data_IF_727470342553
#
_entry.id   IF_727470342553
#
_cell.length_a   1.000
_cell.length_b   1.000
_cell.length_c   1.000
_cell.angle_alpha   90.00
_cell.angle_beta   90.00
_cell.angle_gamma   90.00
#
_symmetry.space_group_name_H-M   'P 1'
#
loop_
_entity.id
_entity.type
_entity.pdbx_description
1 polymer ?
#
# COMPACT_ATOMS: atom_id res chain seq x y z
N UNK A 1 -8.70 -8.08 25.14
CA UNK A 1 -8.63 -9.50 24.32
C UNK A 1 -9.49 -9.85 24.42
N UNK A 2 -10.16 -10.71 24.00
CA UNK A 2 -11.42 -11.57 23.87
C UNK A 2 -13.15 -10.93 23.50
N UNK A 3 -13.35 -9.78 23.24
CA UNK A 3 -14.22 -9.40 23.00
C UNK A 3 -14.84 -9.16 21.65
N UNK A 4 -14.59 -10.32 20.77
CA UNK A 4 -14.39 -10.53 19.21
C UNK A 4 -13.65 -9.83 18.66
N UNK A 5 -12.38 -9.13 18.86
CA UNK A 5 -11.10 -9.05 18.16
C UNK A 5 -9.70 -9.94 18.81
N UNK A 6 -8.81 -10.12 18.31
CA UNK A 6 -7.10 -10.45 18.39
C UNK A 6 -6.18 -9.67 18.23
N UNK A 7 -5.48 -9.11 19.70
CA UNK A 7 -4.59 -7.96 19.11
C UNK A 7 -4.78 -6.71 18.70
N UNK A 8 -6.14 -6.53 18.47
CA UNK A 8 -6.92 -5.26 18.33
C UNK A 8 -7.80 -4.69 19.01
N UNK A 9 -8.52 -3.63 18.28
CA UNK A 9 -9.73 -2.96 18.80
C UNK A 9 -10.56 -3.34 17.34
N UNK A 10 -11.98 -3.35 17.79
CA UNK A 10 -13.17 -3.05 16.68
C UNK A 10 -12.93 -2.08 15.89
N UNK A 11 -12.33 -0.87 15.97
CA UNK A 11 -12.11 -0.22 14.67
C UNK A 11 -10.80 -0.21 13.52
N UNK A 12 -9.83 -0.82 14.53
CA UNK A 12 -8.56 -1.74 13.86
C UNK A 12 -9.49 -2.82 13.11
N UNK A 13 -9.59 -3.58 13.56
CA UNK A 13 -10.54 -5.04 13.01
C UNK A 13 -11.37 -4.71 11.53
N UNK A 14 -12.43 -4.20 12.19
CA UNK A 14 -13.45 -3.62 11.23
C UNK A 14 -12.90 -3.01 10.01
N UNK A 15 -11.74 -3.04 9.41
CA UNK A 15 -11.49 -2.70 8.24
C UNK A 15 -10.87 -4.54 7.42
N UNK A 16 -11.03 -5.09 7.89
CA UNK A 16 -10.40 -6.48 7.89
C UNK A 16 -11.78 -7.32 6.96
N UNK A 17 -11.88 -6.80 5.79
CA UNK A 17 -12.83 -7.50 4.90
C UNK A 17 -12.11 -7.23 3.43
N UNK A 18 -10.28 -7.45 3.41
CA UNK A 18 -10.00 -7.94 1.76
C UNK A 18 -10.33 -8.10 0.43
N UNK A 19 -11.39 -9.42 0.87
CA UNK A 19 -12.08 -9.87 -0.65
C UNK A 19 -13.26 -8.99 -0.90
N UNK A 20 -13.83 -8.64 0.09
CA UNK A 20 -15.08 -7.50 -0.67
C UNK A 20 -15.77 -5.83 -0.05
N UNK A 21 -14.44 -5.50 -0.35
CA UNK A 21 -14.33 -3.62 0.21
C UNK A 21 -15.67 -3.30 0.00
N UNK A 22 -16.73 -3.16 -1.47
CA UNK A 22 -17.56 -2.85 -1.77
C UNK A 22 -18.68 -3.25 -0.47
N UNK A 23 -18.85 -4.69 -0.84
CA UNK A 23 -19.81 -4.85 0.95
C UNK A 23 -19.65 -4.37 2.25
N UNK A 24 -18.11 -4.49 2.35
CA UNK A 24 -17.42 -3.42 3.72
C UNK A 24 -18.62 -2.37 3.55
N UNK A 25 -17.97 -1.51 2.42
CA UNK A 25 -18.24 0.20 2.35
C UNK A 25 -20.00 0.44 2.26
N UNK A 26 -20.79 -0.68 1.96
CA UNK A 26 -22.11 -0.91 1.77
C UNK A 26 -22.77 -0.69 3.34
N UNK A 27 -21.89 -1.95 3.88
CA UNK A 27 -22.22 -2.15 5.32
C UNK A 27 -22.06 -0.83 6.16
N UNK A 28 -21.12 0.05 6.52
CA UNK A 28 -20.48 1.21 6.66
C UNK A 28 -21.00 2.44 6.58
N UNK A 29 -22.41 2.26 5.23
CA UNK A 29 -23.39 3.22 5.16
C UNK A 29 -22.49 4.63 4.38
N UNK A 30 -21.67 3.55 3.31
CA UNK A 30 -21.08 4.75 1.45
C UNK A 30 -19.83 5.01 1.98
N UNK A 31 -19.28 5.07 0.49
CA UNK A 31 -18.04 5.39 0.54
C UNK A 31 -17.59 6.79 1.06
N UNK A 32 -18.72 8.06 1.44
CA UNK A 32 -18.25 8.88 1.97
C UNK A 32 -17.92 8.79 3.50
N UNK A 33 -18.96 7.79 4.79
CA UNK A 33 -18.34 7.55 5.58
C UNK A 33 -17.15 6.64 5.74
N UNK A 34 -17.04 5.69 5.03
CA UNK A 34 -15.91 4.67 4.85
C UNK A 34 -14.74 5.94 4.98
N UNK A 35 -14.57 6.73 3.93
CA UNK A 35 -13.68 7.84 4.12
C UNK A 35 -13.20 8.47 4.87
N UNK A 36 -14.35 9.16 5.88
CA UNK A 36 -13.82 9.48 6.95
C UNK A 36 -13.26 8.90 7.91
N UNK A 37 -13.99 7.69 8.29
CA UNK A 37 -13.67 7.04 8.98
C UNK A 37 -11.83 6.26 8.81
N UNK A 38 -11.49 6.11 7.57
CA UNK A 38 -10.16 6.54 7.38
C UNK A 38 -8.97 7.34 7.42
N UNK A 39 -9.96 8.52 7.28
CA UNK A 39 -8.90 9.85 7.37
C UNK A 39 -8.68 9.68 8.96
N UNK A 40 -10.14 9.82 9.83
CA UNK A 40 -9.51 9.93 11.34
C UNK A 40 -9.28 9.05 11.57
N UNK A 41 -9.03 7.53 11.00
CA UNK A 41 -7.72 6.36 11.68
C UNK A 41 -6.36 6.47 11.39
N UNK A 42 -6.48 7.53 10.42
CA UNK A 42 -4.57 8.19 10.16
C UNK A 42 -4.33 9.30 10.99
N UNK A 43 -5.57 9.88 10.40
CA UNK A 43 -5.01 11.48 11.75
C UNK A 43 -4.74 11.36 13.09
N UNK A 44 -5.19 10.33 13.65
CA UNK A 44 -5.13 10.36 14.56
C UNK A 44 -3.55 8.75 15.47
N UNK A 45 -3.45 9.05 13.78
CA UNK A 45 -1.95 8.06 14.51
C UNK A 45 -1.23 8.65 15.03
N UNK A 46 -0.03 8.40 16.06
CA UNK A 46 0.98 8.91 16.19
C UNK A 46 1.64 8.88 15.60
N UNK A 47 2.88 9.46 15.79
CA UNK A 47 3.98 9.90 14.54
C UNK A 47 5.22 8.78 14.73
N UNK A 48 5.01 8.40 16.01
CA UNK A 48 5.94 7.09 16.26
C UNK A 48 5.64 5.40 15.93
N UNK A 49 4.31 5.91 15.15
CA UNK A 49 3.91 4.62 14.73
C UNK A 49 3.81 3.53 15.56
N UNK A 50 4.46 3.46 17.09
CA UNK A 50 4.36 2.29 17.98
C UNK A 50 2.79 2.27 17.93
N UNK A 51 2.36 1.11 19.37
CA UNK A 51 1.06 0.23 19.44
C UNK A 51 0.09 1.44 19.72
N UNK A 52 -1.28 1.79 19.14
CA UNK A 52 -1.60 2.72 19.71
C UNK A 52 -3.64 2.13 19.20
N UNK A 53 -4.57 2.87 19.44
CA UNK A 53 -6.23 2.67 19.10
C UNK A 53 -6.17 3.28 17.84
N UNK A 54 -5.33 3.68 17.07
CA UNK A 54 -5.62 3.70 15.57
C UNK A 54 -5.10 2.72 14.43
N UNK A 55 -4.07 3.74 13.66
CA UNK A 55 -3.24 2.70 12.64
C UNK A 55 -2.05 2.59 13.56
N UNK A 56 -2.08 0.99 13.67
CA UNK A 56 -1.05 0.50 14.40
C UNK A 56 -0.09 -0.55 13.76
N UNK A 57 0.77 0.14 13.22
CA UNK A 57 2.08 -0.81 12.19
C UNK A 57 2.23 -1.39 12.95
N UNK A 58 2.66 -1.64 14.13
CA UNK A 58 3.07 -2.44 15.04
C UNK A 58 2.31 -4.39 15.10
N UNK A 59 1.48 -4.04 14.66
CA UNK A 59 0.44 -5.15 14.52
C UNK A 59 0.01 -5.46 13.00
N UNK A 60 -0.56 -7.11 12.88
CA UNK A 60 -0.60 -7.67 11.36
C UNK A 60 -1.89 -7.08 10.88
N UNK A 61 -3.01 -6.86 11.58
CA UNK A 61 -4.80 -6.80 11.41
C UNK A 61 -4.96 -5.29 10.42
N UNK A 62 -4.12 -4.34 10.58
CA UNK A 62 -4.10 -2.99 9.91
C UNK A 62 -3.02 -2.90 8.84
N UNK A 63 -2.02 -3.69 8.63
CA UNK A 63 -0.98 -3.82 7.46
C UNK A 63 -1.77 -3.37 6.37
N UNK A 64 -2.68 -4.01 5.62
CA UNK A 64 -3.20 -3.86 4.02
C UNK A 64 -4.09 -2.32 4.31
N UNK A 65 -4.58 -1.86 5.37
CA UNK A 65 -5.49 -0.77 5.57
C UNK A 65 -5.56 1.01 4.76
N UNK A 66 -4.25 0.85 4.24
CA UNK A 66 -3.18 1.92 3.58
C UNK A 66 -3.20 1.90 2.27
N UNK A 67 -3.67 0.87 1.97
CA UNK A 67 -3.80 0.36 0.00
C UNK A 67 -5.37 0.13 0.32
N UNK A 68 -6.42 0.34 0.98
CA UNK A 68 -7.85 0.68 0.89
C UNK A 68 -8.34 1.58 -0.27
N UNK A 69 -7.60 3.20 0.00
CA UNK A 69 -7.71 4.35 -0.40
C UNK A 69 -7.28 4.09 -1.60
N UNK A 70 -6.55 2.75 -2.54
CA UNK A 70 -6.91 2.88 -3.84
C UNK A 70 -8.06 2.49 -4.22
N UNK A 71 -8.55 1.27 -3.19
CA UNK A 71 -9.89 0.47 -3.89
C UNK A 71 -11.04 1.42 -3.73
N UNK A 72 -10.75 2.58 -2.65
CA UNK A 72 -11.79 3.88 -3.00
C UNK A 72 -11.66 5.00 -3.71
N UNK A 73 -10.79 5.18 -4.75
CA UNK A 73 -10.52 5.87 -5.96
C UNK A 73 -9.48 6.91 -5.46
N UNK A 74 -8.94 6.84 -4.67
CA UNK A 74 -7.75 8.16 -3.62
C UNK A 74 -6.74 7.70 -3.55
N UNK A 75 -6.01 7.07 -4.36
CA UNK A 75 -4.26 6.50 -4.53
C UNK A 75 -3.66 7.80 -3.98
N UNK A 76 -3.47 8.74 -4.04
CA UNK A 76 -2.81 9.66 -3.69
C UNK A 76 -2.52 9.42 -1.94
N UNK A 77 -3.72 9.17 -1.45
CA UNK A 77 -3.86 9.39 0.08
C UNK A 77 -3.15 7.97 0.21
N UNK A 78 -2.94 6.47 -0.37
CA UNK A 78 -2.35 5.66 -0.73
C UNK A 78 -0.99 5.68 -0.48
N UNK A 79 -0.82 6.93 -1.49
CA UNK A 79 0.72 7.32 -1.76
C UNK A 79 1.33 7.71 -0.26
N UNK A 80 0.61 8.61 0.45
CA UNK A 80 1.12 9.62 1.35
C UNK A 80 1.44 8.73 2.71
N UNK A 81 0.63 7.47 3.12
CA UNK A 81 0.09 6.58 3.89
C UNK A 81 1.55 5.63 3.81
N UNK A 82 1.55 5.14 2.79
CA UNK A 82 2.58 3.87 2.43
C UNK A 82 4.31 4.70 2.72
N UNK A 83 4.05 5.75 1.99
CA UNK A 83 6.07 6.59 2.23
C UNK A 83 5.77 6.64 3.84
N UNK A 84 4.88 7.07 4.22
CA UNK A 84 4.85 8.15 5.78
C UNK A 84 5.13 6.83 6.58
N UNK A 85 4.50 5.35 6.24
CA UNK A 85 4.96 4.55 7.28
C UNK A 85 6.21 3.90 7.14
N UNK A 86 6.54 4.10 5.50
CA UNK A 86 8.22 3.22 5.77
C UNK A 86 8.95 4.06 6.01
N UNK A 87 8.50 5.66 6.12
CA UNK A 87 10.06 6.48 6.73
C UNK A 87 9.69 6.54 8.09
N UNK A 88 8.22 6.75 8.90
CA UNK A 88 8.37 6.82 10.41
C UNK A 88 8.65 5.31 11.27
N UNK A 89 7.91 3.81 10.52
CA UNK A 89 8.07 2.40 11.35
C UNK A 89 9.38 1.60 11.39
N UNK A 90 10.43 2.10 10.44
CA UNK A 90 11.51 1.23 9.83
C UNK A 90 12.65 2.11 9.88
N UNK A 91 13.79 1.85 10.49
CA UNK A 91 14.99 2.31 10.85
C UNK A 91 16.13 1.27 10.47
N UNK A 92 17.27 1.98 9.92
CA UNK A 92 18.72 0.97 9.82
C UNK A 92 19.28 1.07 11.46
N UNK A 93 18.64 0.58 12.67
CA UNK A 93 19.03 0.66 13.99
C UNK A 93 18.64 -0.31 14.51
N UNK A 94 19.25 -0.82 15.61
CA UNK A 94 19.06 -1.75 16.47
C UNK A 94 17.97 -1.77 17.06
N UNK A 95 17.03 -0.63 17.44
CA UNK A 95 15.15 -0.91 18.17
C UNK A 95 14.69 -0.45 16.10
N UNK A 96 15.43 -0.87 15.02
CA UNK A 96 14.93 -0.14 13.73
C UNK A 96 13.01 -0.48 13.35
N UNK A 97 12.62 -1.42 14.28
CA UNK A 97 11.07 -1.64 14.14
C UNK A 97 10.11 -1.39 15.27
N UNK A 98 9.05 -0.64 14.87
CA UNK A 98 8.06 -0.62 16.36
C UNK A 98 7.39 -2.01 16.70
N UNK A 99 7.12 -2.63 16.30
CA UNK A 99 6.93 -3.70 16.39
C UNK A 99 7.69 -5.05 16.47
N UNK A 100 6.94 -6.22 16.96
CA UNK A 100 7.88 -7.40 16.62
C UNK A 100 8.09 -7.90 14.92
N UNK A 101 8.90 -8.49 14.96
CA UNK A 101 9.35 -8.63 13.05
C UNK A 101 7.76 -9.45 12.42
N UNK A 102 7.74 -10.32 13.45
CA UNK A 102 6.43 -12.17 13.04
C UNK A 102 7.28 -12.46 11.97
N UNK A 103 8.44 -13.02 11.92
CA UNK A 103 8.72 -14.45 11.39
C UNK A 103 8.78 -13.51 10.00
N UNK A 104 9.22 -12.41 9.13
CA UNK A 104 9.31 -12.25 7.97
C UNK A 104 8.25 -10.68 7.68
N UNK A 105 7.30 -10.91 8.48
CA UNK A 105 5.90 -10.30 8.16
C UNK A 105 5.93 -8.83 7.93
N UNK A 106 7.06 -8.33 8.68
CA UNK A 106 7.21 -6.88 8.98
C UNK A 106 8.11 -6.67 7.88
N UNK A 107 9.22 -7.43 7.90
CA UNK A 107 10.18 -6.93 6.63
C UNK A 107 9.43 -7.17 5.46
N UNK A 108 8.75 -8.27 4.96
CA UNK A 108 7.90 -7.99 3.95
C UNK A 108 6.69 -7.32 3.50
N UNK A 109 6.45 -6.82 4.25
CA UNK A 109 5.49 -5.68 4.01
C UNK A 109 6.58 -4.10 3.65
N UNK A 110 7.64 -4.06 4.22
CA UNK A 110 8.51 -2.87 3.82
C UNK A 110 8.96 -3.22 2.45
N UNK A 111 9.24 -4.01 2.11
CA UNK A 111 10.02 -4.30 0.90
C UNK A 111 8.77 -4.42 0.01
N UNK A 112 7.83 -4.99 0.31
CA UNK A 112 6.70 -4.46 -1.11
C UNK A 112 6.14 -3.56 -1.23
N UNK A 113 5.80 -2.56 0.15
CA UNK A 113 5.70 -1.37 0.20
C UNK A 113 6.32 -0.34 -0.91
N UNK A 114 7.49 -0.39 -0.22
CA UNK A 114 8.91 0.19 -0.54
C UNK A 114 8.94 0.13 -2.08
N UNK A 115 8.98 -1.23 -2.35
CA UNK A 115 9.14 -1.01 -3.95
C UNK A 115 8.32 -0.41 -4.95
N UNK A 116 6.96 -0.10 -4.50
CA UNK A 116 6.19 0.27 -5.43
C UNK A 116 4.79 -0.57 -5.07
N UNK A 117 4.54 -1.62 -4.79
CA UNK A 117 3.29 -2.53 -4.86
C UNK A 117 2.95 -3.10 -3.64
N UNK A 118 1.82 -3.93 -3.42
CA UNK A 118 1.33 -4.34 -2.17
C UNK A 118 -0.10 -5.20 -2.29
N UNK A 119 -0.02 -6.33 -2.04
CA UNK A 119 -1.06 -7.17 -2.25
C UNK A 119 -1.89 -7.07 -0.75
N UNK A 120 -3.55 -6.60 -0.97
CA UNK A 120 -4.67 -6.32 -0.24
C UNK A 120 -5.34 -7.65 0.23
N UNK A 121 -5.74 -8.28 -0.48
CA UNK A 121 -5.99 -9.74 -0.47
C UNK A 121 -5.65 -10.61 -1.42
N UNK A 122 -4.42 -11.57 -0.23
CA UNK A 122 -3.85 -12.92 -0.98
C UNK A 122 -5.02 -13.71 -1.48
N UNK A 123 -4.65 -14.31 -2.84
CA UNK A 123 -5.71 -15.10 -3.46
C UNK A 123 -6.37 -14.16 -4.61
N UNK A 124 -6.36 -13.02 -4.47
CA UNK A 124 -6.52 -12.13 -5.90
C UNK A 124 -5.33 -11.69 -6.86
N UNK A 125 -5.37 -11.80 -7.50
CA UNK A 125 -3.99 -11.38 -8.66
C UNK A 125 -3.62 -9.98 -8.32
N UNK A 126 -4.92 -8.87 -7.53
CA UNK A 126 -4.50 -7.46 -7.96
C UNK A 126 -3.60 -7.38 -6.87
N UNK A 127 -2.53 -6.17 -7.42
CA UNK A 127 -1.21 -5.93 -6.84
C UNK A 127 -1.87 -4.39 -6.42
N UNK A 128 -1.66 -3.65 -5.59
CA UNK A 128 -1.94 -2.07 -5.23
C UNK A 128 -0.52 -1.40 -5.41
N UNK A 129 -0.62 -0.40 -6.29
CA UNK A 129 0.77 0.09 -6.48
C UNK A 129 0.64 1.62 -5.37
N UNK A 130 2.29 1.53 -4.73
CA UNK A 130 2.18 2.19 -3.59
C UNK A 130 3.41 3.42 -4.29
N UNK A 131 3.31 4.33 -3.23
CA UNK A 131 4.43 5.46 -3.58
C UNK A 131 6.01 4.55 -3.12
N UNK A 132 6.80 3.96 -4.51
CA UNK A 132 8.04 3.54 -4.53
C UNK A 132 9.08 4.62 -3.64
N UNK A 133 9.81 4.01 -2.15
CA UNK A 133 10.75 4.38 -1.70
C UNK A 133 11.87 5.00 -2.83
N UNK A 134 12.60 3.86 -3.68
CA UNK A 134 13.60 3.63 -4.48
C UNK A 134 13.48 4.32 -5.59
N UNK A 135 14.34 4.78 -6.53
CA UNK A 135 13.97 5.28 -7.74
C UNK A 135 14.23 4.55 -8.67
N UNK A 136 14.11 3.20 -8.74
CA UNK A 136 14.25 1.66 -9.32
C UNK A 136 14.33 0.57 -8.39
N UNK A 137 13.29 -0.56 -8.86
CA UNK A 137 13.85 -1.69 -8.36
C UNK A 137 12.78 -2.49 -9.43
N UNK A 138 14.06 -3.11 -9.33
CA UNK A 138 14.42 -4.91 -10.21
C UNK A 138 13.94 -6.07 -9.56
N UNK A 139 12.53 -6.63 -9.84
CA UNK A 139 12.34 -7.94 -10.03
C UNK A 139 12.93 -8.97 -10.68
N UNK A 140 13.79 -10.09 -10.26
CA UNK A 140 14.08 -10.72 -10.83
C UNK A 140 12.95 -12.03 -10.72
N UNK A 141 11.89 -12.37 -11.73
CA UNK A 141 11.37 -13.42 -11.69
C UNK A 141 11.62 -14.56 -11.85
N UNK A 142 10.96 -15.78 -11.00
CA UNK A 142 10.73 -17.00 -10.99
C UNK A 142 10.50 -17.62 -11.85
N UNK A 143 11.37 -18.76 -12.90
CA UNK A 143 10.67 -18.82 -14.22
C UNK A 143 9.46 -20.29 -13.97
N UNK A 144 10.05 -20.61 -12.65
CA UNK A 144 8.50 -21.55 -12.56
C UNK A 144 6.86 -20.95 -12.42
N UNK A 145 6.72 -20.01 -12.14
CA UNK A 145 6.47 -19.06 -11.86
C UNK A 145 5.60 -17.44 -12.83
N UNK A 146 6.54 -17.50 -13.39
CA UNK A 146 6.62 -16.70 -14.35
C UNK A 146 6.96 -16.38 -15.60
N UNK A 147 6.64 -16.03 -16.89
CA UNK A 147 7.29 -15.73 -18.07
C UNK A 147 8.14 -14.71 -18.64
N UNK A 148 8.03 -13.80 -17.34
CA UNK A 148 9.14 -12.87 -17.88
C UNK A 148 10.00 -13.19 -17.30
N UNK A 149 11.40 -12.64 -17.26
CA UNK A 149 12.70 -13.05 -16.68
C UNK A 149 12.66 -11.63 -15.08
N UNK A 150 12.34 -10.52 -15.92
CA UNK A 150 12.74 -9.46 -14.97
C UNK A 150 11.20 -8.16 -15.31
N UNK A 151 11.06 -8.07 -13.91
CA UNK A 151 9.92 -6.48 -13.71
C UNK A 151 10.63 -5.28 -13.25
N UNK A 152 10.32 -4.60 -13.37
CA UNK A 152 10.79 -3.00 -13.46
C UNK A 152 10.08 -2.52 -12.72
N UNK A 153 10.12 -1.53 -11.86
CA UNK A 153 9.91 -0.65 -11.19
C UNK A 153 10.78 0.83 -11.13
N UNK A 154 9.99 1.83 -11.88
CA UNK A 154 11.68 3.09 -12.32
C UNK A 154 10.06 4.29 -12.00
N UNK A 155 10.49 5.23 -10.95
CA UNK A 155 10.17 6.07 -10.14
C UNK A 155 11.12 7.60 -10.55
N UNK A 156 10.94 8.00 -11.88
CA UNK A 156 11.06 9.46 -12.18
C UNK A 156 10.72 10.57 -11.39
N UNK A 157 12.11 11.43 -11.10
CA UNK A 157 12.06 12.58 -10.37
C UNK A 157 11.28 11.82 -8.73
N UNK A 158 11.24 10.64 -8.44
CA UNK A 158 11.23 10.34 -6.32
C UNK A 158 12.34 11.24 -5.78
N UNK A 159 11.67 11.42 -4.91
CA UNK A 159 12.76 11.90 -3.54
C UNK A 159 12.09 12.10 -2.44
N UNK A 160 12.42 12.74 -1.42
CA UNK A 160 11.40 12.69 0.09
C UNK A 160 10.37 13.67 -0.26
N UNK A 161 10.32 14.49 -0.83
CA UNK A 161 9.04 15.33 -1.23
C UNK A 161 8.56 15.05 -2.00
N UNK A 162 9.01 14.44 -3.33
CA UNK A 162 7.91 14.03 -4.59
C UNK A 162 7.29 12.39 -3.94
N UNK A 163 6.53 12.42 -3.61
CA UNK A 163 6.02 11.12 -2.96
C UNK A 163 4.56 10.62 -3.87
N UNK A 164 4.10 11.72 -4.35
CA UNK A 164 2.91 11.52 -5.30
C UNK A 164 2.95 11.06 -6.87
N UNK A 165 2.28 9.84 -7.31
CA UNK A 165 2.32 9.55 -8.90
C UNK A 165 1.85 10.68 -9.84
N UNK A 166 1.69 11.51 -10.97
CA UNK A 166 1.64 12.07 -11.57
C UNK A 166 1.02 11.46 -12.72
N UNK A 167 1.73 10.62 -13.40
CA UNK A 167 1.56 9.71 -13.92
C UNK A 167 2.17 8.11 -14.30
N UNK A 168 1.80 7.05 -14.99
CA UNK A 168 2.17 6.27 -15.54
C UNK A 168 1.96 5.79 -16.67
N UNK A 169 3.32 4.91 -17.32
CA UNK A 169 3.19 3.87 -18.30
C UNK A 169 3.47 2.85 -18.04
N UNK A 170 3.34 1.42 -18.16
CA UNK A 170 3.14 0.33 -18.69
C UNK A 170 3.92 -0.39 -19.52
N UNK A 171 4.90 -0.64 -19.60
CA UNK A 171 5.72 -1.15 -20.92
C UNK A 171 5.21 -0.17 -22.05
N UNK A 172 5.75 1.18 -21.85
CA UNK A 172 5.51 2.40 -22.91
C UNK A 172 4.27 3.52 -22.95
N UNK A 173 2.94 2.32 -22.59
CA UNK A 173 1.74 2.77 -22.98
C UNK A 173 1.45 2.66 -22.08
N UNK A 174 0.49 4.67 -21.76
CA UNK A 174 -0.14 5.36 -20.87
C UNK A 174 -0.73 4.16 -20.03
N UNK A 175 -0.66 4.26 -18.70
CA UNK A 175 -1.69 3.52 -17.69
C UNK A 175 -2.15 4.64 -16.27
N UNK A 176 -3.41 4.40 -16.20
CA UNK A 176 -4.34 5.09 -15.70
C UNK A 176 -5.18 4.13 -14.17
N UNK A 177 -4.97 3.49 -14.11
CA UNK A 177 -5.04 2.67 -12.82
C UNK A 177 -3.86 2.17 -11.83
N UNK A 178 -4.48 2.03 -10.30
CA UNK A 178 -3.55 2.77 -9.25
C UNK A 178 -3.27 0.93 -8.87
N UNK A 179 -3.44 0.01 -9.67
CA UNK A 179 -3.36 -1.22 -8.93
C UNK A 179 -1.96 -1.95 -10.70
N UNK A 180 -1.83 -3.07 -10.32
CA UNK A 180 -1.29 -4.23 -11.26
C UNK A 180 -2.38 -5.42 -11.62
N UNK A 181 -2.39 -5.99 -12.37
CA UNK A 181 -2.61 -7.47 -11.98
C UNK A 181 -1.47 -8.57 -12.30
N UNK A 182 -1.23 -9.52 -11.23
CA UNK A 182 -0.15 -10.32 -10.96
C UNK A 182 0.40 -10.80 -12.30
N UNK A 183 -0.17 -10.48 -13.77
CA UNK A 183 -0.19 -11.53 -14.76
C UNK A 183 0.38 -10.09 -15.92
N UNK A 184 0.54 -9.14 -15.20
CA UNK A 184 0.87 -7.83 -15.78
C UNK A 184 2.61 -8.00 -15.24
N UNK A 185 3.01 -8.51 -14.11
CA UNK A 185 4.04 -8.65 -13.30
C UNK A 185 5.00 -9.42 -14.09
N UNK A 186 4.70 -11.01 -13.65
CA UNK A 186 4.94 -11.96 -14.20
C UNK A 186 5.07 -12.25 -15.76
N UNK A 187 4.82 -11.60 -16.47
CA UNK A 187 4.95 -11.29 -18.11
C UNK A 187 6.20 -10.58 -18.41
N UNK A 188 6.49 -9.80 -16.97
CA UNK A 188 7.61 -9.20 -17.22
C UNK A 188 7.92 -7.65 -17.34
N UNK A 189 8.67 -6.91 -17.75
CA UNK A 189 8.52 -5.66 -18.24
C UNK A 189 8.60 -4.99 -17.03
N UNK A 190 7.99 -3.53 -17.54
CA UNK A 190 8.27 -2.25 -16.61
C UNK A 190 7.08 -1.31 -16.48
N UNK A 191 6.84 -0.88 -15.24
CA UNK A 191 6.57 0.27 -14.78
C UNK A 191 6.49 1.66 -14.70
N UNK A 192 7.11 2.48 -15.22
CA UNK A 192 7.49 3.68 -15.29
C UNK A 192 6.49 5.09 -14.67
N UNK A 193 6.70 5.62 -13.50
CA UNK A 193 5.99 6.25 -12.70
C UNK A 193 6.91 7.72 -12.83
N UNK A 194 5.97 8.92 -12.71
CA UNK A 194 6.22 10.36 -12.93
C UNK A 194 6.14 10.63 -11.25
N UNK A 195 6.72 11.21 -10.44
CA UNK A 195 6.70 11.34 -9.07
C UNK A 195 6.68 13.04 -9.09
N UNK A 196 5.95 13.32 -8.16
CA UNK A 196 5.62 15.28 -7.76
C UNK A 196 5.79 15.08 -6.58
N UNK A 197 5.54 16.44 -6.28
CA UNK A 197 5.34 16.82 -4.54
C UNK A 197 3.74 17.38 -4.16
N UNK A 198 2.69 17.22 -5.01
CA UNK A 198 1.25 17.36 -5.04
C UNK A 198 0.34 15.98 -5.58
N UNK A 199 -0.12 16.11 -4.94
CA UNK A 199 -1.48 15.14 -4.76
C UNK A 199 -1.76 15.06 -6.57
N UNK A 200 -1.88 14.19 -7.88
CA UNK A 200 -2.49 14.24 -8.64
C UNK A 200 -4.00 13.51 -8.23
N UNK A 201 -4.61 14.03 -8.13
CA UNK A 201 -6.34 13.60 -7.84
C UNK A 201 -7.06 12.84 -8.97
N UNK A 202 -6.83 13.30 -10.12
CA UNK A 202 -7.26 12.82 -11.29
C UNK A 202 -5.68 11.18 -11.97
N UNK A 203 -5.10 10.81 -11.53
CA UNK A 203 -4.41 9.41 -11.66
C UNK A 203 -5.02 8.40 -10.70
N UNK A 204 -5.51 7.25 -11.58
CA UNK A 204 -5.64 6.20 -11.15
C UNK A 204 -6.80 6.24 -10.35
N UNK A 205 -7.51 6.88 -10.92
CA UNK A 205 -9.35 6.55 -10.11
C UNK A 205 -10.32 5.85 -10.75
N UNK A 206 -9.57 5.26 -11.44
CA UNK A 206 -10.40 4.17 -12.92
C UNK A 206 -9.74 2.74 -11.80
N UNK A 207 -10.92 2.55 -10.85
CA UNK A 207 -10.89 0.83 -10.29
C UNK A 207 -11.76 0.14 -11.61
#
# INVERSE_FOLDING_TARGET
>A
QWYGTFETNPYQQGWFVPHDVNGMVALMGGREKVVADLNNLFAKTPENMMWNDYYNQANEPVHHVPFLYNRLNMPWLTQQWSRAICQRAYHNSVEGLVGNEDVGQMSAWYILAASGLHPVCPGDTRQEITSPVFDQVTFQLDPKYAKGKTFRIIADKNSIDNIYIQSAKLNGKPYNKCYLDFADISNGGELELVMGNQPNKNWGISN
#
